data_IF_662834556556
#
_entry.id   IF_662834556556
#
_cell.length_a   1.000
_cell.length_b   1.000
_cell.length_c   1.000
_cell.angle_alpha   90.00
_cell.angle_beta   90.00
_cell.angle_gamma   90.00
#
_symmetry.space_group_name_H-M   'P 1'
#
loop_
_entity.id
_entity.type
_entity.pdbx_description
1 polymer ?
#
# COMPACT_ATOMS: atom_id res chain seq x y z
N UNK A 1 -22.93 2.21 0.10
CA UNK A 1 -23.45 1.84 1.33
C UNK A 1 -23.33 2.85 2.46
N UNK A 2 -24.32 2.73 3.16
CA UNK A 2 -24.13 3.85 4.10
C UNK A 2 -24.33 3.19 5.65
N UNK A 3 -24.33 3.23 6.69
CA UNK A 3 -24.49 2.88 7.89
C UNK A 3 -25.85 2.87 7.94
N UNK A 4 -26.57 1.35 9.08
CA UNK A 4 -27.92 1.18 8.85
C UNK A 4 -28.84 0.95 7.72
N UNK A 5 -27.95 0.75 6.72
CA UNK A 5 -28.93 0.09 5.71
C UNK A 5 -29.06 -0.76 5.42
N UNK A 6 -29.92 -1.65 4.63
CA UNK A 6 -30.40 -3.45 4.69
C UNK A 6 -29.23 -3.46 3.83
N UNK A 7 -28.49 -2.73 2.76
CA UNK A 7 -26.99 -3.28 1.75
C UNK A 7 -26.13 -3.19 3.13
N UNK A 8 -25.99 -2.94 4.24
CA UNK A 8 -24.60 -3.07 5.56
C UNK A 8 -25.05 -4.30 5.57
N UNK A 9 -26.57 -4.97 5.94
CA UNK A 9 -26.27 -7.05 6.50
C UNK A 9 -25.96 -7.40 5.36
N UNK A 10 -25.71 -7.49 3.98
CA UNK A 10 -25.64 -8.21 2.93
C UNK A 10 -24.12 -7.65 2.54
N UNK A 11 -23.17 -7.70 3.39
CA UNK A 11 -21.73 -6.89 3.03
C UNK A 11 -20.93 -8.68 2.52
N UNK A 12 -20.82 -8.24 1.04
CA UNK A 12 -20.13 -9.80 0.88
C UNK A 12 -18.30 -10.06 0.81
N UNK A 13 -18.19 -9.57 2.52
CA UNK A 13 -16.43 -9.47 2.63
C UNK A 13 -15.73 -9.94 2.27
N UNK A 14 -15.74 -12.08 2.06
CA UNK A 14 -14.78 -12.61 2.05
C UNK A 14 -15.04 -12.89 0.68
N UNK A 15 -16.02 -12.91 -0.35
CA UNK A 15 -15.82 -12.82 -1.89
C UNK A 15 -15.13 -11.22 -2.37
N UNK A 16 -15.00 -10.41 -2.11
CA UNK A 16 -14.41 -9.12 -2.05
C UNK A 16 -13.11 -8.86 -1.45
N UNK A 17 -12.94 -9.70 -0.59
CA UNK A 17 -11.29 -9.46 -0.18
C UNK A 17 -10.58 -10.60 -0.88
N UNK A 18 -10.91 -11.58 -1.32
CA UNK A 18 -10.01 -12.46 -2.37
C UNK A 18 -10.23 -11.75 -3.64
N UNK A 19 -10.43 -10.86 -4.01
CA UNK A 19 -10.42 -10.21 -5.54
C UNK A 19 -9.43 -8.89 -5.21
N UNK A 20 -9.41 -8.36 -3.95
CA UNK A 20 -8.62 -7.53 -4.09
C UNK A 20 -7.77 -7.55 -2.80
N UNK A 21 -7.10 -8.38 -2.43
CA UNK A 21 -6.01 -8.94 -2.04
C UNK A 21 -5.34 -9.67 -3.06
N UNK A 22 -4.47 -8.45 -3.47
CA UNK A 22 -3.15 -8.84 -4.56
C UNK A 22 -1.57 -9.58 -3.92
N UNK A 23 -1.86 -10.33 -3.55
CA UNK A 23 -0.50 -10.69 -2.70
C UNK A 23 0.78 -11.44 -3.73
N UNK A 24 2.18 -11.15 -3.80
CA UNK A 24 2.68 -10.49 -2.25
C UNK A 24 2.50 -8.66 -2.44
N UNK A 25 2.23 -8.19 -3.62
CA UNK A 25 2.71 -6.53 -3.97
C UNK A 25 1.55 -5.03 -3.15
N UNK A 26 0.62 -6.06 -2.76
CA UNK A 26 0.01 -5.65 -1.96
C UNK A 26 -0.70 -6.24 -0.14
N UNK A 27 0.49 -6.37 0.15
CA UNK A 27 0.64 -6.87 1.31
C UNK A 27 1.42 -6.45 2.40
N UNK A 28 1.21 -6.38 3.70
CA UNK A 28 2.24 -5.65 4.54
C UNK A 28 3.28 -6.56 4.72
N UNK A 29 4.23 -5.44 4.42
CA UNK A 29 6.18 -6.07 4.46
C UNK A 29 5.94 -7.09 5.43
N UNK A 30 6.97 -7.76 5.62
CA UNK A 30 7.52 -8.84 6.91
C UNK A 30 8.67 -8.24 7.14
N UNK A 31 9.05 -8.54 8.39
CA UNK A 31 9.77 -8.11 9.69
C UNK A 31 11.34 -8.84 9.10
N UNK A 32 12.35 -8.50 8.79
CA UNK A 32 13.47 -9.13 8.85
C UNK A 32 13.71 -10.52 9.84
N UNK A 33 13.93 -11.71 10.01
CA UNK A 33 13.81 -12.22 10.74
C UNK A 33 15.12 -12.04 11.65
N UNK A 34 16.35 -11.84 11.04
CA UNK A 34 17.45 -11.43 12.05
C UNK A 34 17.12 -10.73 12.94
N UNK A 35 16.39 -9.68 12.79
CA UNK A 35 15.91 -8.33 13.75
C UNK A 35 15.00 -8.88 14.54
N UNK A 36 14.27 -10.02 14.88
CA UNK A 36 13.36 -10.43 15.44
C UNK A 36 13.76 -11.14 16.43
N UNK A 37 15.04 -11.60 16.40
CA UNK A 37 15.98 -12.51 17.30
C UNK A 37 16.31 -11.50 18.34
N UNK A 38 16.80 -10.26 17.26
CA UNK A 38 17.42 -8.94 18.46
C UNK A 38 16.18 -8.45 19.07
N UNK A 39 15.40 -8.15 18.67
CA UNK A 39 14.09 -7.72 19.50
C UNK A 39 12.74 -7.92 19.03
N UNK A 40 12.29 -9.02 20.12
CA UNK A 40 10.94 -10.23 20.11
C UNK A 40 10.20 -9.62 20.74
N UNK A 41 10.18 -8.52 21.70
CA UNK A 41 9.50 -8.13 22.53
C UNK A 41 8.26 -6.67 21.17
N UNK A 42 9.10 -5.93 19.88
CA UNK A 42 8.76 -5.66 19.55
C UNK A 42 8.11 -5.87 18.16
N UNK A 43 8.41 -6.62 17.44
CA UNK A 43 8.20 -7.71 16.05
C UNK A 43 6.74 -8.28 16.36
N UNK A 44 5.72 -7.88 17.32
CA UNK A 44 4.70 -8.31 17.94
C UNK A 44 3.48 -7.77 16.94
N UNK A 45 3.90 -6.32 16.66
CA UNK A 45 2.68 -5.39 16.51
C UNK A 45 1.89 -5.65 15.25
N UNK A 46 1.04 -6.42 15.13
CA UNK A 46 -0.33 -7.14 14.35
C UNK A 46 -0.84 -5.95 14.06
N UNK A 47 -1.41 -4.86 14.69
CA UNK A 47 -2.39 -3.45 14.22
C UNK A 47 -1.61 -2.96 12.81
N UNK A 48 -0.70 -2.78 13.02
CA UNK A 48 0.36 -2.12 12.16
C UNK A 48 0.26 -2.80 10.66
N UNK A 49 0.69 -3.97 10.95
CA UNK A 49 0.87 -4.90 9.66
C UNK A 49 -0.47 -5.17 9.24
N UNK A 50 -1.40 -5.20 9.96
CA UNK A 50 -2.98 -5.43 9.36
C UNK A 50 -3.48 -3.95 8.69
N UNK A 51 -2.97 -3.06 9.42
CA UNK A 51 -3.54 -1.16 8.84
C UNK A 51 -2.60 -0.93 7.62
N UNK A 52 -1.50 -1.91 7.18
CA UNK A 52 -0.23 -1.41 6.02
C UNK A 52 -1.31 -2.74 4.75
N UNK A 53 -1.23 -3.78 5.47
CA UNK A 53 -2.26 -4.69 4.55
C UNK A 53 -3.37 -4.27 3.91
N UNK A 54 -3.98 -3.20 4.74
CA UNK A 54 -5.43 -2.53 4.54
C UNK A 54 -5.20 -1.82 3.61
N UNK A 55 -4.72 -0.74 3.79
CA UNK A 55 -3.72 0.56 2.76
C UNK A 55 -3.87 -0.04 1.53
N UNK A 56 -2.48 -1.35 1.57
CA UNK A 56 -2.32 -1.98 -0.07
C UNK A 56 -3.35 -2.61 -0.73
N UNK A 57 -4.38 -3.42 0.26
CA UNK A 57 -5.74 -3.71 -0.36
C UNK A 57 -6.71 -2.31 -1.07
N UNK A 58 -6.63 -1.51 -0.48
CA UNK A 58 -7.63 -0.17 -0.70
C UNK A 58 -6.60 0.07 -2.24
N UNK A 59 -5.67 0.30 -2.21
CA UNK A 59 -4.52 0.92 -3.35
C UNK A 59 -4.62 -0.03 -4.60
N UNK A 60 -4.77 -0.94 -4.03
CA UNK A 60 -5.16 -2.34 -5.70
C UNK A 60 -6.34 -1.85 -6.00
N UNK A 61 -7.32 -1.99 -4.85
CA UNK A 61 -8.69 -2.17 -5.72
C UNK A 61 -8.94 -0.48 -6.14
N UNK A 62 -8.27 1.10 -6.03
CA UNK A 62 -8.51 1.95 -6.69
C UNK A 62 -7.52 1.90 -8.14
N UNK A 63 -6.68 0.89 -8.07
CA UNK A 63 -5.78 0.82 -9.54
C UNK A 63 -6.92 -0.50 -10.23
N UNK A 64 -7.45 -1.33 -9.76
CA UNK A 64 -8.59 -1.92 -10.68
C UNK A 64 -9.70 -0.86 -11.52
N UNK A 65 -10.15 -0.16 -10.01
CA UNK A 65 -11.13 1.13 -10.30
C UNK A 65 -10.83 1.72 -11.73
N UNK A 66 -9.20 2.28 -11.77
CA UNK A 66 -8.57 3.07 -12.72
C UNK A 66 -8.38 2.46 -14.19
N UNK A 67 -8.28 1.14 -14.06
CA UNK A 67 -8.44 0.21 -15.05
C UNK A 67 -9.46 -0.28 -15.90
N UNK A 68 -10.72 -0.46 -15.19
CA UNK A 68 -12.04 -0.70 -15.39
C UNK A 68 -12.36 0.70 -16.21
N UNK A 69 -11.99 2.16 -15.40
CA UNK A 69 -12.64 3.24 -16.00
C UNK A 69 -11.76 3.34 -17.57
N UNK A 70 -10.60 3.25 -17.42
CA UNK A 70 -9.86 3.48 -18.32
C UNK A 70 -10.71 2.43 -19.92
N UNK A 71 -10.60 1.15 -19.48
CA UNK A 71 -11.08 0.32 -20.12
C UNK A 71 -12.67 0.96 -21.09
N UNK A 72 -13.81 1.57 -20.01
CA UNK A 72 -15.09 1.82 -20.50
C UNK A 72 -14.98 3.16 -21.33
N UNK A 73 -14.02 4.09 -20.92
CA UNK A 73 -13.50 5.36 -21.75
C UNK A 73 -13.15 5.10 -23.34
N UNK A 74 -12.40 4.03 -22.99
CA UNK A 74 -11.84 3.66 -24.86
C UNK A 74 -13.27 3.21 -25.36
N UNK A 75 -13.79 1.84 -24.76
CA UNK A 75 -14.69 1.72 -25.64
C UNK A 75 -15.51 2.48 -25.67
N UNK A 76 -16.26 3.63 -24.78
CA UNK A 76 -17.09 4.29 -25.22
C UNK A 76 -16.58 5.52 -26.54
N UNK A 77 -15.36 5.29 -26.47
CA UNK A 77 -14.76 6.31 -27.65
C UNK A 77 -14.75 5.68 -29.11
N UNK A 78 -15.06 4.52 -28.52
CA UNK A 78 -14.54 3.52 -29.98
C UNK A 78 -16.37 3.66 -30.59
N UNK A 79 -16.93 3.61 -29.88
CA UNK A 79 -18.86 3.37 -29.74
C UNK A 79 -19.19 4.98 -30.82
N UNK A 80 -18.70 5.62 -30.07
CA UNK A 80 -19.19 7.44 -30.16
C UNK A 80 -17.13 7.97 -30.59
N UNK A 81 -17.06 7.89 -31.74
CA UNK A 81 -15.44 8.61 -32.29
C UNK A 81 -15.87 10.50 -32.10
N UNK A 82 -16.92 10.89 -32.28
CA UNK A 82 -17.27 11.98 -32.36
C UNK A 82 -17.09 12.94 -30.53
N UNK A 83 -17.61 12.00 -29.76
CA UNK A 83 -17.31 12.60 -28.15
C UNK A 83 -15.67 12.03 -27.85
N UNK A 84 -14.63 11.57 -28.78
CA UNK A 84 -14.15 11.11 -27.55
C UNK A 84 -12.70 12.32 -27.36
N UNK A 85 -12.97 13.65 -27.72
CA UNK A 85 -12.29 14.97 -27.29
C UNK A 85 -12.88 15.11 -26.16
N UNK A 86 -14.44 14.99 -25.84
CA UNK A 86 -14.96 15.80 -24.60
C UNK A 86 -15.14 14.87 -23.57
N UNK A 87 -15.18 13.43 -23.73
CA UNK A 87 -14.78 11.98 -22.88
C UNK A 87 -13.39 12.37 -22.10
N UNK A 88 -12.74 12.82 -23.14
CA UNK A 88 -11.01 12.99 -22.69
C UNK A 88 -10.79 14.27 -21.42
N UNK A 89 -11.58 15.09 -22.12
CA UNK A 89 -10.96 16.13 -21.26
C UNK A 89 -12.28 16.13 -20.11
N UNK A 90 -13.29 15.73 -19.65
CA UNK A 90 -14.12 15.73 -18.26
C UNK A 90 -13.55 14.71 -17.62
N UNK A 91 -13.47 13.76 -18.10
CA UNK A 91 -13.16 12.62 -17.40
C UNK A 91 -11.58 12.07 -17.04
N UNK A 92 -10.64 12.20 -18.16
CA UNK A 92 -9.08 12.10 -17.98
C UNK A 92 -8.33 12.82 -18.84
N UNK A 93 -9.06 14.60 -18.43
CA UNK A 93 -7.92 15.52 -19.10
C UNK A 93 -7.30 15.99 -17.82
N UNK A 94 -6.05 16.51 -17.60
CA UNK A 94 -5.29 17.23 -16.59
C UNK A 94 -6.22 17.79 -15.42
N UNK A 95 -6.70 18.61 -15.95
CA UNK A 95 -7.79 19.32 -14.80
C UNK A 95 -9.39 18.76 -15.15
N UNK A 96 -9.54 17.05 -15.37
CA UNK A 96 -10.78 17.06 -15.15
C UNK A 96 -10.76 16.56 -13.42
N UNK A 97 -11.65 16.91 -12.93
CA UNK A 97 -11.95 17.00 -11.63
C UNK A 97 -12.31 15.45 -11.05
N UNK A 98 -12.68 14.06 -12.06
CA UNK A 98 -12.69 13.01 -11.65
C UNK A 98 -11.11 12.42 -12.04
N UNK A 99 -10.58 13.16 -12.69
CA UNK A 99 -8.84 12.47 -12.42
C UNK A 99 -8.01 12.82 -11.34
N UNK A 100 -8.52 14.47 -10.71
CA UNK A 100 -7.70 14.91 -9.39
C UNK A 100 -8.15 14.48 -8.91
N UNK A 101 -9.41 14.30 -8.32
CA UNK A 101 -9.58 14.01 -7.24
C UNK A 101 -9.19 11.97 -6.88
N UNK A 102 -9.02 10.88 -8.46
CA UNK A 102 -8.79 9.85 -8.31
C UNK A 102 -7.03 9.82 -7.71
N UNK A 103 -6.60 11.03 -8.08
CA UNK A 103 -4.73 11.19 -8.12
C UNK A 103 -4.94 11.11 -6.64
N UNK A 104 -5.36 12.30 -6.00
CA UNK A 104 -5.42 12.61 -4.87
C UNK A 104 -5.94 11.74 -3.89
N UNK A 105 -6.83 10.76 -3.85
CA UNK A 105 -7.37 9.66 -3.34
C UNK A 105 -5.87 8.84 -3.37
N UNK A 106 -5.65 8.47 -4.65
CA UNK A 106 -4.37 7.75 -4.59
C UNK A 106 -2.78 7.39 -4.02
N UNK A 107 -2.51 9.14 -3.96
CA UNK A 107 -1.24 9.47 -3.25
C UNK A 107 -1.21 9.76 -1.64
N UNK A 108 -2.71 9.96 -1.41
CA UNK A 108 -3.13 10.22 0.01
C UNK A 108 -2.65 8.41 0.85
N UNK A 109 -3.59 7.67 -0.12
CA UNK A 109 -3.51 6.20 0.66
C UNK A 109 -1.89 5.28 0.10
N UNK A 110 -1.20 6.04 -0.60
CA UNK A 110 0.00 5.64 -0.78
C UNK A 110 0.92 5.89 0.44
N UNK A 111 0.70 7.32 0.62
CA UNK A 111 1.30 8.30 1.95
C UNK A 111 1.20 7.78 3.33
N UNK A 112 -0.55 7.02 3.81
CA UNK A 112 -0.77 6.45 4.07
C UNK A 112 -0.09 4.70 5.04
N UNK A 113 -0.12 4.55 3.66
CA UNK A 113 1.16 3.11 3.71
C UNK A 113 2.55 3.11 3.90
N UNK A 114 3.18 4.27 3.69
CA UNK A 114 4.41 4.76 3.33
C UNK A 114 4.53 4.91 5.11
N UNK A 115 3.62 5.74 5.47
CA UNK A 115 3.46 6.05 7.11
C UNK A 115 3.47 4.97 8.44
N UNK A 116 2.97 4.37 7.72
CA UNK A 116 2.53 2.80 8.25
C UNK A 116 3.98 2.16 8.73
N UNK A 117 4.40 2.01 7.54
CA UNK A 117 5.65 1.12 7.31
C UNK A 117 6.64 2.13 7.74
N UNK A 118 6.78 3.43 7.98
CA UNK A 118 7.98 3.50 8.61
C UNK A 118 7.58 3.58 10.30
N UNK A 119 6.30 3.31 10.66
CA UNK A 119 6.13 3.30 12.11
C UNK A 119 6.65 2.30 12.99
N UNK A 120 6.57 1.19 11.32
CA UNK A 120 6.62 -0.35 11.78
C UNK A 120 8.24 -0.64 11.95
N UNK A 121 9.19 -0.11 11.03
CA UNK A 121 10.13 0.13 11.09
C UNK A 121 11.15 0.50 12.29
N UNK A 122 10.37 1.63 12.83
CA UNK A 122 11.06 2.27 14.09
C UNK A 122 10.30 1.40 15.12
N UNK A 123 9.31 1.21 15.26
CA UNK A 123 9.34 -0.13 16.67
C UNK A 123 10.03 -1.36 16.88
N UNK A 124 10.87 -1.44 15.41
CA UNK A 124 11.78 -2.76 15.61
C UNK A 124 13.09 -2.44 15.58
N UNK A 125 13.08 -1.09 15.94
CA UNK A 125 14.60 -0.53 16.04
C UNK A 125 15.22 -0.83 17.31
N UNK A 126 16.61 -1.07 17.25
CA UNK A 126 16.87 -1.55 18.44
C UNK A 126 17.38 -0.36 19.83
N UNK A 127 17.71 -0.47 20.97
CA UNK A 127 17.74 0.59 21.72
C UNK A 127 19.08 1.46 21.34
N UNK A 128 20.32 0.37 21.24
CA UNK A 128 21.14 1.19 21.01
C UNK A 128 21.39 2.63 20.03
N UNK A 129 21.46 3.40 20.15
CA UNK A 129 20.98 4.53 19.24
C UNK A 129 22.59 4.39 18.21
N UNK A 130 23.41 4.07 17.95
CA UNK A 130 24.45 3.81 16.63
C UNK A 130 23.87 3.05 15.87
N UNK A 131 23.35 1.27 15.77
CA UNK A 131 22.65 0.92 15.50
C UNK A 131 21.64 0.83 15.17
N UNK A 132 20.68 1.71 16.02
CA UNK A 132 19.06 1.99 15.23
C UNK A 132 19.61 3.33 14.14
N UNK A 133 20.58 4.10 14.21
CA UNK A 133 20.84 4.84 13.21
C UNK A 133 21.13 4.73 11.84
N UNK A 134 21.91 2.94 12.06
CA UNK A 134 22.43 2.09 10.43
C UNK A 134 21.42 1.65 10.05
N UNK A 135 20.27 1.22 11.07
CA UNK A 135 19.75 0.28 10.49
C UNK A 135 18.13 1.07 9.98
N UNK A 136 17.77 2.06 10.63
CA UNK A 136 16.94 3.54 9.95
C UNK A 136 17.50 3.93 8.64
N UNK A 137 18.93 3.99 8.26
CA UNK A 137 19.39 3.90 7.05
C UNK A 137 19.10 3.10 5.47
N UNK A 138 18.82 2.32 6.27
CA UNK A 138 18.56 0.94 5.42
C UNK A 138 17.10 0.73 4.54
N UNK A 139 16.85 0.98 3.68
CA UNK A 139 15.42 1.39 2.92
C UNK A 139 14.49 0.20 3.05
N UNK A 140 13.10 0.18 2.73
CA UNK A 140 12.47 -1.29 2.93
C UNK A 140 13.00 -1.71 1.34
N UNK A 141 12.59 -2.93 1.27
CA UNK A 141 12.70 -3.70 0.01
C UNK A 141 10.95 -4.04 -0.39
N UNK A 142 11.08 -4.36 -1.28
CA UNK A 142 9.31 -5.07 -1.78
C UNK A 142 8.54 -6.09 -0.97
N UNK A 143 9.61 -6.71 -0.37
CA UNK A 143 8.66 -7.54 0.68
C UNK A 143 9.16 -7.55 2.26
N UNK A 144 9.74 -6.80 2.52
CA UNK A 144 10.57 -6.69 3.75
C UNK A 144 10.63 -5.48 4.35
N UNK A 145 10.27 -4.94 5.45
CA UNK A 145 10.83 -3.40 6.16
C UNK A 145 12.34 -3.23 5.88
N UNK A 146 12.86 -3.49 6.02
CA UNK A 146 14.41 -3.24 5.65
C UNK A 146 14.72 -4.58 4.65
N UNK A 147 15.60 -3.62 3.73
CA UNK A 147 16.45 -4.47 2.47
C UNK A 147 17.31 -5.85 3.31
N UNK A 148 16.74 -6.97 2.92
CA UNK A 148 17.07 -8.05 3.48
C UNK A 148 19.01 -8.43 3.13
N UNK A 149 19.18 -7.86 1.84
CA UNK A 149 20.80 -7.88 1.65
C UNK A 149 21.62 -6.86 2.70
N UNK A 150 20.83 -5.57 3.09
CA UNK A 150 21.64 -4.77 3.35
C UNK A 150 22.13 -4.61 4.83
N UNK A 151 20.61 -5.49 5.61
CA UNK A 151 20.60 -5.64 7.07
C UNK A 151 21.51 -7.19 7.01
N UNK A 152 21.54 -7.92 6.28
CA UNK A 152 22.85 -9.62 6.40
C UNK A 152 24.23 -8.68 6.17
N UNK A 153 24.52 -7.35 5.75
CA UNK A 153 25.86 -7.12 5.66
C UNK A 153 25.78 -6.31 6.65
N UNK A 154 24.93 -5.63 7.60
CA UNK A 154 25.25 -4.32 8.84
C UNK A 154 25.76 -5.53 9.96
N UNK A 155 24.70 -6.81 9.92
CA UNK A 155 24.91 -7.94 11.23
C UNK A 155 26.29 -8.79 10.56
N UNK A 156 26.98 -8.67 9.48
CA UNK A 156 28.20 -9.04 9.81
C UNK A 156 29.50 -8.20 10.06
N UNK A 157 29.05 -7.05 10.15
CA UNK A 157 30.45 -6.24 10.89
C UNK A 157 30.95 -6.68 12.46
N UNK A 158 32.16 -6.64 12.73
CA UNK A 158 32.86 -7.24 13.62
C UNK A 158 32.67 -6.40 15.04
N UNK A 159 31.39 -5.76 15.25
CA UNK A 159 31.40 -4.95 16.54
C UNK A 159 29.88 -5.50 17.25
N UNK A 160 29.15 -6.80 16.69
CA UNK A 160 27.95 -7.24 16.88
C UNK A 160 28.83 -8.44 18.15
#
# INVERSE_FOLDING_TARGET
MRFGELAYKHIRYAEVQKKLQAFPVFHASKVNASLIKLNPANASSDSLAKQESSFGTILHGLLLQREALTSAIKELSTKHPSLKLDIKEVLSGPNAAFKTISDDILQHVCGRKVETIELRRNAILPKDEYYATLLNAIPPSSTHLFDEQQVSELLKQPSL
#
